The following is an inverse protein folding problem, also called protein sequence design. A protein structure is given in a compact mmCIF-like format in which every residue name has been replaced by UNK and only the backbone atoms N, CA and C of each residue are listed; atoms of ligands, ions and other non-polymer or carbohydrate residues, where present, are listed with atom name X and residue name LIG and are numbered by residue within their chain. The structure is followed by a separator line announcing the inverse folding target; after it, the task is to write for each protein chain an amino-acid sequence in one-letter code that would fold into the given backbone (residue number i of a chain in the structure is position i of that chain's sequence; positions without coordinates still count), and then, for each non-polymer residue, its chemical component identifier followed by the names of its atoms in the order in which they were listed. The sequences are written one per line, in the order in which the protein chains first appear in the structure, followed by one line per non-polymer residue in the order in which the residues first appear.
data_IF_580554512925
#
_entry.id   IF_580554512925
#
_cell.length_a   1.000
_cell.length_b   1.000
_cell.length_c   1.000
_cell.angle_alpha   90.00
_cell.angle_beta   90.00
_cell.angle_gamma   90.00
#
_symmetry.space_group_name_H-M   'P 1'
#
loop_
_entity.id
_entity.type
_entity.pdbx_description
1 polymer ?
#
# COMPACT_ATOMS: atom_id res chain seq x y z
N UNK A 1 13.55 -15.28 -14.23
CA UNK A 1 12.84 -15.59 -12.76
C UNK A 1 11.60 -14.20 -12.32
N UNK A 2 10.70 -14.96 -13.01
CA UNK A 2 9.14 -13.87 -12.53
C UNK A 2 8.78 -13.39 -11.32
N UNK A 3 8.91 -12.06 -10.64
CA UNK A 3 7.92 -11.58 -9.89
C UNK A 3 6.80 -12.26 -9.87
N UNK A 4 6.42 -13.14 -8.11
CA UNK A 4 5.08 -13.48 -8.16
C UNK A 4 4.13 -11.99 -8.08
N UNK A 5 3.00 -12.31 -9.25
CA UNK A 5 1.77 -10.66 -8.65
C UNK A 5 0.90 -11.22 -7.91
N UNK A 6 0.43 -10.57 -7.04
CA UNK A 6 -0.62 -11.15 -5.98
C UNK A 6 -1.42 -9.61 -5.94
N UNK A 7 -2.84 -9.62 -6.37
CA UNK A 7 -3.68 -8.28 -6.07
C UNK A 7 -3.96 -8.19 -4.66
N UNK A 8 -3.81 -6.95 -4.95
CA UNK A 8 -4.36 -6.48 -3.14
C UNK A 8 -5.80 -5.29 -3.68
N UNK A 9 -6.67 -5.64 -3.04
CA UNK A 9 -8.08 -5.24 -3.18
C UNK A 9 -8.30 -4.22 -1.83
N UNK A 10 -8.05 -2.74 -1.93
CA UNK A 10 -8.20 -1.97 -0.90
C UNK A 10 -9.92 -1.70 -0.72
N UNK A 11 -10.40 -2.81 0.48
CA UNK A 11 -11.60 -2.30 0.34
C UNK A 11 -11.51 -2.22 2.35
N UNK A 12 -11.93 -0.69 2.16
CA UNK A 12 -12.24 -0.39 3.80
C UNK A 12 -13.52 -0.91 4.01
N UNK A 13 -13.54 -1.32 5.62
CA UNK A 13 -14.41 -2.25 5.49
C UNK A 13 -16.08 -1.57 6.18
N UNK A 14 -15.93 -0.42 6.06
CA UNK A 14 -16.86 0.65 6.38
C UNK A 14 -17.80 1.05 5.64
N UNK A 15 -18.04 0.78 4.53
CA UNK A 15 -18.98 0.73 3.53
C UNK A 15 -20.06 -0.64 3.52
N UNK A 16 -20.24 -1.04 4.17
CA UNK A 16 -21.99 -2.13 3.49
C UNK A 16 -23.31 -1.15 2.67
N UNK A 17 -22.37 -1.15 1.72
CA UNK A 17 -23.96 -0.66 0.69
C UNK A 17 -23.37 -1.07 -0.73
N UNK A 18 -23.66 -1.55 -1.65
CA UNK A 18 -23.90 -2.09 -3.25
C UNK A 18 -23.65 -1.18 -3.97
N UNK A 19 -21.96 -0.68 -4.54
CA UNK A 19 -21.91 -0.46 -5.89
C UNK A 19 -20.69 -0.90 -6.16
N UNK A 20 -21.27 -1.65 -7.23
CA UNK A 20 -20.23 -1.95 -8.28
C UNK A 20 -19.28 -0.80 -8.87
N UNK A 21 -18.46 -0.18 -8.63
CA UNK A 21 -17.59 0.90 -9.30
C UNK A 21 -16.35 -0.21 -9.24
N UNK A 22 -15.85 0.12 -11.02
CA UNK A 22 -14.54 -0.76 -11.29
C UNK A 22 -13.32 -0.08 -10.76
N UNK A 23 -13.70 -0.67 -9.09
CA UNK A 23 -12.03 -0.32 -8.61
C UNK A 23 -10.89 -0.92 -9.31
N UNK A 24 -10.07 0.08 -10.11
CA UNK A 24 -8.78 -0.87 -10.41
C UNK A 24 -8.41 -1.47 -9.23
N UNK A 25 -8.26 -2.71 -9.19
CA UNK A 25 -7.05 -3.15 -8.52
C UNK A 25 -5.60 -2.76 -8.18
N UNK A 26 -5.56 -2.49 -7.30
CA UNK A 26 -4.07 -2.86 -6.99
C UNK A 26 -3.38 -4.09 -7.20
N UNK A 27 -1.94 -4.00 -7.77
CA UNK A 27 -1.00 -5.18 -7.80
C UNK A 27 -0.11 -5.01 -7.07
N UNK A 28 0.18 -5.81 -5.85
CA UNK A 28 1.43 -6.15 -5.30
C UNK A 28 2.71 -6.73 -5.26
N UNK A 29 3.88 -5.63 -6.13
CA UNK A 29 5.20 -6.59 -6.31
C UNK A 29 5.70 -7.12 -5.08
N UNK A 30 6.28 -8.07 -4.57
CA UNK A 30 6.99 -8.26 -3.66
C UNK A 30 8.48 -8.64 -3.72
N UNK A 31 9.09 -8.14 -3.25
CA UNK A 31 10.69 -7.85 -2.62
C UNK A 31 11.46 -8.50 -1.69
N UNK A 32 11.93 -8.95 -2.29
CA UNK A 32 13.34 -10.20 -1.73
C UNK A 32 13.72 -9.13 -0.40
N UNK A 33 13.40 -9.37 0.58
CA UNK A 33 13.97 -8.54 1.87
C UNK A 33 14.95 -9.27 2.32
N UNK A 34 15.99 -8.89 3.30
CA UNK A 34 16.91 -9.88 4.14
C UNK A 34 16.64 -9.65 5.89
N UNK A 35 15.72 -8.25 6.15
CA UNK A 35 14.73 -7.90 7.14
C UNK A 35 13.55 -8.17 7.31
N UNK A 36 13.48 -9.21 8.04
CA UNK A 36 11.86 -9.62 8.42
C UNK A 36 10.78 -8.94 10.05
N UNK A 37 11.86 -8.28 10.09
CA UNK A 37 11.76 -7.36 11.85
C UNK A 37 10.04 -6.89 11.44
N UNK A 38 10.70 -5.62 10.18
CA UNK A 38 9.48 -4.76 10.08
C UNK A 38 8.41 -5.36 9.07
N UNK A 39 8.48 -6.90 8.32
CA UNK A 39 7.49 -7.30 7.08
C UNK A 39 7.79 -7.19 6.12
N UNK A 40 7.19 -7.47 5.32
CA UNK A 40 7.21 -8.03 3.97
C UNK A 40 7.54 -6.77 3.29
N UNK A 41 8.48 -6.68 2.45
CA UNK A 41 8.81 -5.12 1.54
C UNK A 41 7.79 -5.57 0.32
N UNK A 42 7.27 -4.36 -0.43
CA UNK A 42 6.21 -4.50 -1.12
C UNK A 42 6.06 -3.22 -1.61
N UNK A 43 5.90 -2.62 -2.94
CA UNK A 43 5.63 -1.88 -3.88
C UNK A 43 4.09 -1.99 -4.33
N UNK A 44 3.04 -1.29 -4.37
CA UNK A 44 1.83 -1.13 -5.25
C UNK A 44 2.33 -0.19 -6.21
N UNK A 45 1.37 -1.31 -7.21
CA UNK A 45 0.90 -0.57 -8.78
C UNK A 45 -0.24 -0.68 -9.18
N UNK A 46 -0.46 0.37 -10.25
CA UNK A 46 -2.03 0.52 -10.58
C UNK A 46 -2.05 0.25 -12.14
N UNK A 47 -2.33 -0.42 -13.04
CA UNK A 47 -2.46 0.16 -14.37
C UNK A 47 -3.51 1.16 -15.33
N UNK A 48 -3.30 2.13 -15.47
CA UNK A 48 -4.35 3.35 -16.21
C UNK A 48 -3.75 3.38 -17.66
N UNK A 49 -4.79 3.33 -17.98
CA UNK A 49 -4.79 3.80 -19.90
C UNK A 49 -3.58 2.99 -20.15
N UNK A 50 -3.44 1.51 -19.89
CA UNK A 50 -2.17 0.85 -20.71
C UNK A 50 -0.77 1.17 -20.04
N UNK A 51 -0.75 1.89 -18.92
CA UNK A 51 0.65 2.42 -18.14
C UNK A 51 0.46 2.18 -17.22
N UNK A 52 1.71 1.67 -16.61
CA UNK A 52 1.91 1.18 -15.11
C UNK A 52 2.49 2.10 -14.52
N UNK A 53 1.32 2.35 -13.19
CA UNK A 53 1.96 3.14 -12.12
C UNK A 53 2.49 2.89 -11.06
N UNK A 54 3.27 3.09 -10.13
CA UNK A 54 3.77 2.93 -8.87
C UNK A 54 3.34 4.15 -8.01
N UNK A 55 3.17 3.57 -6.64
CA UNK A 55 2.57 4.57 -5.66
C UNK A 55 3.60 4.77 -5.06
N UNK A 56 4.14 6.18 -4.51
CA UNK A 56 5.13 6.43 -3.58
C UNK A 56 4.49 7.58 -2.72
N UNK A 57 5.66 7.49 -1.93
CA UNK A 57 5.35 8.27 -0.75
C UNK A 57 6.50 9.77 -1.40
N UNK A 58 6.05 11.05 -1.07
CA UNK A 58 7.13 12.66 -1.14
C UNK A 58 7.43 12.59 0.26
N UNK A 59 9.06 13.40 0.13
CA UNK A 59 9.32 13.57 1.55
C UNK A 59 8.34 14.58 2.32
N UNK A 60 7.57 14.90 1.62
CA UNK A 60 6.34 15.43 2.51
C UNK A 60 5.11 15.11 2.82
N UNK A 61 5.15 13.71 2.98
CA UNK A 61 4.41 13.13 3.89
C UNK A 61 3.45 12.89 2.67
N UNK A 62 3.13 12.71 1.81
CA UNK A 62 2.55 12.78 0.90
C UNK A 62 2.36 11.51 0.11
N UNK A 63 0.95 10.90 -0.42
CA UNK A 63 1.27 10.03 -1.36
C UNK A 63 1.26 10.44 -2.84
N UNK A 64 1.19 10.04 -4.06
CA UNK A 64 1.63 9.86 -5.30
C UNK A 64 1.85 9.00 -6.21
N UNK A 65 1.61 9.31 -7.49
CA UNK A 65 1.82 7.87 -8.30
C UNK A 65 2.88 8.43 -9.74
N UNK A 66 4.30 7.70 -9.62
CA UNK A 66 5.63 8.07 -10.72
C UNK A 66 4.75 6.88 -11.64
N UNK A 67 4.82 7.33 -12.96
CA UNK A 67 4.83 6.59 -14.57
C UNK A 67 6.21 5.91 -14.31
N UNK A 68 5.83 4.53 -14.55
CA UNK A 68 6.62 3.30 -15.21
C UNK A 68 6.90 2.21 -13.94
N UNK A 69 7.78 0.97 -14.45
CA UNK A 69 7.53 -0.10 -13.59
C UNK A 69 8.32 0.25 -12.36
N UNK A 70 7.89 -0.25 -11.51
CA UNK A 70 9.20 -0.24 -10.63
C UNK A 70 9.85 -0.90 -10.18
N UNK A 71 11.42 -0.94 -9.71
CA UNK A 71 12.95 -1.23 -10.37
C UNK A 71 12.78 -2.83 -9.70
N UNK A 72 13.54 -3.25 -10.44
CA UNK A 72 13.78 -4.77 -10.16
C UNK A 72 14.48 -4.92 -8.83
N UNK A 73 15.24 -4.08 -8.03
CA UNK A 73 16.18 -4.11 -6.97
C UNK A 73 16.11 -2.90 -6.55
N UNK A 74 16.05 -2.90 -5.38
CA UNK A 74 16.17 -1.89 -4.67
C UNK A 74 17.55 -1.70 -3.66
N UNK A 75 18.44 -0.44 -3.40
CA UNK A 75 19.94 -0.69 -3.22
C UNK A 75 19.92 -0.31 -1.62
N UNK A 76 18.92 0.68 -1.18
CA UNK A 76 18.78 0.61 0.09
C UNK A 76 17.51 0.35 0.59
N UNK A 77 17.78 0.64 2.42
CA UNK A 77 16.63 0.13 3.27
C UNK A 77 15.51 0.21 3.33
N UNK A 78 15.24 1.59 2.87
CA UNK A 78 14.11 2.74 2.84
C UNK A 78 14.08 2.95 1.14
N UNK A 79 12.83 3.18 0.65
CA UNK A 79 12.91 3.62 -0.38
C UNK A 79 11.24 4.19 -0.77
N UNK A 80 10.81 5.20 -1.01
CA UNK A 80 9.42 6.05 -1.88
C UNK A 80 8.63 5.54 -2.02
N UNK A 81 9.12 4.32 -2.87
CA UNK A 81 8.33 3.15 -3.24
C UNK A 81 7.72 1.75 -2.58
N UNK A 82 8.73 2.07 -1.73
CA UNK A 82 8.30 0.37 -0.24
C UNK A 82 7.63 0.63 0.54
N UNK A 83 6.58 0.09 0.75
CA UNK A 83 5.93 0.02 2.07
C UNK A 83 5.85 -1.63 2.80
N UNK A 84 5.59 -1.91 3.88
CA UNK A 84 6.66 -3.11 4.80
C UNK A 84 4.66 -3.16 5.24
N UNK A 85 4.66 -4.56 4.12
CA UNK A 85 3.06 -5.03 4.71
C UNK A 85 2.89 -6.32 5.75
N UNK A 86 2.66 -5.52 6.60
CA UNK A 86 2.21 -6.26 8.03
C UNK A 86 0.85 -6.91 8.34
N UNK A 87 0.87 -7.97 9.45
CA UNK A 87 -0.46 -8.29 9.80
C UNK A 87 -1.03 -7.45 10.46
N UNK A 88 -1.90 -6.86 10.35
CA UNK A 88 -2.58 -5.89 11.80
C UNK A 88 -2.74 -6.84 12.60
N UNK A 89 -3.12 -7.23 13.19
CA UNK A 89 -2.76 -8.66 14.27
C UNK A 89 -2.65 -10.02 14.34
N UNK A 90 -2.18 -10.52 15.08
CA UNK A 90 -2.57 -12.00 15.37
C UNK A 90 -3.25 -12.80 15.08
N UNK A 91 -3.34 -13.61 14.43
CA UNK A 91 -4.80 -14.17 13.84
C UNK A 91 -5.46 -13.37 13.03
N UNK A 92 -5.37 -12.46 12.37
CA UNK A 92 -6.47 -11.81 11.25
C UNK A 92 -5.66 -12.27 10.29
N UNK A 93 -6.67 -11.67 8.95
CA UNK A 93 -5.64 -12.49 7.84
C UNK A 93 -5.69 -10.90 6.88
N UNK A 94 -6.22 -9.31 7.82
CA UNK A 94 -6.13 -8.04 7.12
C UNK A 94 -4.68 -8.02 7.13
N UNK A 95 -4.02 -7.04 6.69
CA UNK A 95 -2.62 -5.95 6.75
C UNK A 95 -2.78 -4.51 7.03
N UNK A 96 -1.85 -4.22 7.75
CA UNK A 96 -1.34 -3.03 7.67
C UNK A 96 0.31 -2.74 6.58
N UNK A 97 -0.23 -0.86 6.10
CA UNK A 97 0.99 -0.90 5.25
C UNK A 97 1.97 0.44 5.29
N UNK A 98 3.10 -0.15 6.18
CA UNK A 98 3.57 1.13 6.83
C UNK A 98 5.03 1.35 5.56
N UNK A 99 5.38 3.38 5.46
CA UNK A 99 5.85 3.60 4.50
C UNK A 99 7.33 3.29 5.08
N UNK A 100 8.42 2.84 4.24
CA UNK A 100 9.72 2.57 4.23
C UNK A 100 10.46 3.96 4.61
N UNK A 101 9.77 4.79 3.71
CA UNK A 101 10.11 6.38 4.04
C UNK A 101 9.84 7.33 4.96
N UNK A 102 9.10 6.63 5.66
CA UNK A 102 8.33 7.67 6.99
C UNK A 102 7.70 6.42 8.20
N UNK A 103 8.82 6.44 8.90
CA UNK A 103 8.36 5.36 9.83
C UNK A 103 7.43 6.05 10.44
N UNK A 104 6.21 4.75 11.36
CA UNK A 104 4.96 5.07 11.90
C UNK A 104 3.69 5.63 10.79
N UNK A 105 4.52 5.85 9.77
CA UNK A 105 3.22 5.96 8.66
C UNK A 105 2.50 5.27 8.44
N UNK A 106 1.26 5.01 7.90
CA UNK A 106 0.84 3.83 7.27
C UNK A 106 -0.14 4.24 6.26
N UNK A 107 -0.23 3.76 5.25
CA UNK A 107 -1.43 3.66 4.22
C UNK A 107 -2.63 4.12 5.03
N UNK A 108 -3.81 4.31 4.80
CA UNK A 108 -5.09 5.14 5.68
C UNK A 108 -6.14 5.17 4.25
N UNK A 109 -6.85 5.72 4.32
CA UNK A 109 -8.17 5.51 2.98
C UNK A 109 -8.95 7.12 3.99
N UNK A 110 -8.85 8.36 3.27
CA UNK A 110 -9.61 9.48 3.63
C UNK A 110 -11.06 9.68 3.04
N UNK A 111 -12.30 9.89 3.18
CA UNK A 111 -13.09 10.03 2.19
C UNK A 111 -13.33 11.67 2.06
N UNK A 112 -13.36 11.93 1.19
CA UNK A 112 -14.00 13.55 0.43
C UNK A 112 -14.26 13.39 0.00
N UNK A 113 -15.47 14.56 -0.15
CA UNK A 113 -16.73 14.70 -1.05
C UNK A 113 -17.23 13.51 -1.71
N UNK A 114 -17.60 12.60 -0.65
CA UNK A 114 -17.52 10.97 -1.21
C UNK A 114 -16.71 10.25 -2.55
N UNK A 115 -15.52 11.03 -2.52
CA UNK A 115 -14.83 10.14 -3.01
C UNK A 115 -13.31 10.02 -1.77
N UNK A 116 -13.09 8.07 -2.14
CA UNK A 116 -12.35 7.82 -1.35
C UNK A 116 -11.07 7.93 -1.45
N UNK A 117 -9.90 8.53 -0.88
CA UNK A 117 -8.37 8.73 -1.38
C UNK A 117 -7.81 8.18 -0.38
N UNK A 118 -6.38 7.41 -0.87
CA UNK A 118 -5.54 6.98 -0.30
C UNK A 118 -4.16 8.09 0.27
N UNK A 119 -3.99 8.05 1.67
CA UNK A 119 -3.02 8.61 2.05
C UNK A 119 -2.27 7.81 3.33
N UNK A 120 -1.33 8.93 3.64
CA UNK A 120 -0.02 8.36 4.60
C UNK A 120 -1.06 9.42 5.93
N UNK A 121 -0.99 8.34 7.11
CA UNK A 121 -2.04 8.64 7.88
C UNK A 121 -0.61 8.06 9.71
N UNK A 122 -0.39 9.27 10.19
CA UNK A 122 0.67 8.49 11.14
C UNK A 122 0.05 7.84 12.42
N UNK A 123 0.84 7.01 12.53
CA UNK A 123 0.31 5.59 14.16
C UNK A 123 0.74 6.76 15.22
N UNK A 124 -0.14 6.88 16.19
CA UNK A 124 0.08 7.72 17.33
C UNK A 124 -0.61 7.08 18.52
N UNK A 125 -0.44 5.94 18.45
CA UNK A 125 -1.26 4.97 19.40
C UNK A 125 -2.77 4.93 19.79
N UNK A 126 -3.37 5.94 19.28
CA UNK A 126 -5.03 6.22 19.36
C UNK A 126 -5.52 6.16 18.00
N UNK A 127 -4.74 6.43 17.06
CA UNK A 127 -4.97 6.49 15.63
C UNK A 127 -5.64 5.27 15.32
N UNK A 128 -7.24 4.85 15.11
CA UNK A 128 -7.34 3.44 14.33
C UNK A 128 -6.96 3.40 13.06
N UNK A 129 -6.24 2.77 12.68
CA UNK A 129 -5.16 2.16 11.34
C UNK A 129 -6.10 1.25 10.35
N UNK A 130 -6.06 1.93 9.46
CA UNK A 130 -7.06 1.23 8.29
C UNK A 130 -6.48 -0.39 7.82
N UNK A 131 -7.60 -1.02 7.71
CA UNK A 131 -7.06 -2.54 7.57
C UNK A 131 -7.49 -2.83 6.12
N UNK A 132 -6.05 -3.73 5.25
CA UNK A 132 -6.21 -3.53 4.06
C UNK A 132 -6.65 -5.54 4.04
N UNK A 133 -7.07 -5.82 2.72
CA UNK A 133 -7.07 -7.35 2.44
C UNK A 133 -6.49 -7.34 1.12
N UNK A 134 -5.91 -8.55 0.99
CA UNK A 134 -4.67 -9.07 -0.18
C UNK A 134 -5.48 -10.11 -0.57
N UNK A 135 -5.72 -10.08 -1.87
CA UNK A 135 -6.90 -11.02 -2.50
C UNK A 135 -5.80 -11.81 -3.84
#
# INVERSE_FOLDING_TARGET
MRPATNCACAKSLRTSTRQRSENQPFTLLKYRTVHTIDGLSVALTVEYENETYCLCCTDDMKLDFKKGECPIRIKDHHSDIIFFQQRFSAGDSSFKFESSLHPDYYLAVSEECGKCKLILQKSNGFSELERFNVV
#
